data_IF_130843401505
#
_entry.id   IF_130843401505
#
_cell.length_a   1.000
_cell.length_b   1.000
_cell.length_c   1.000
_cell.angle_alpha   90.00
_cell.angle_beta   90.00
_cell.angle_gamma   90.00
#
_symmetry.space_group_name_H-M   'P 1'
#
loop_
_entity.id
_entity.type
_entity.pdbx_description
1 polymer ?
#
# COMPACT_ATOMS: atom_id res chain seq x y z
N UNK A 1 1.71 -10.35 19.11
CA UNK A 1 2.96 -10.32 17.42
C UNK A 1 2.56 -9.46 16.90
N UNK A 2 1.34 -8.55 17.10
CA UNK A 2 0.75 -7.18 15.57
C UNK A 2 2.17 -6.13 16.01
N UNK A 3 2.50 -5.77 16.65
CA UNK A 3 3.87 -4.84 16.99
C UNK A 3 5.60 -5.27 15.85
N UNK A 4 5.58 -6.93 15.96
CA UNK A 4 6.56 -7.14 14.94
C UNK A 4 6.42 -6.80 13.56
N UNK A 5 5.26 -7.31 13.58
CA UNK A 5 4.47 -7.16 11.68
C UNK A 5 4.38 -5.44 11.28
N UNK A 6 3.89 -4.66 12.40
CA UNK A 6 3.86 -3.10 12.01
C UNK A 6 5.62 -2.47 12.06
N UNK A 7 6.51 -3.11 12.51
CA UNK A 7 7.36 -2.36 12.52
C UNK A 7 8.26 -3.33 11.56
N UNK A 8 7.98 -4.39 10.80
CA UNK A 8 8.74 -4.68 9.72
C UNK A 8 7.75 -3.87 8.70
N UNK A 9 6.63 -3.76 8.71
CA UNK A 9 5.79 -2.62 7.69
C UNK A 9 6.23 -1.43 7.37
N UNK A 10 6.76 -0.75 8.87
CA UNK A 10 7.32 0.84 8.78
C UNK A 10 8.64 0.39 8.29
N UNK A 11 9.15 -0.48 8.32
CA UNK A 11 10.94 -0.71 7.92
C UNK A 11 11.18 -0.89 6.13
N UNK A 12 10.05 -1.45 6.08
CA UNK A 12 10.37 -1.80 4.49
C UNK A 12 9.90 -0.22 4.14
N UNK A 13 8.50 0.44 4.42
CA UNK A 13 8.19 1.37 3.45
C UNK A 13 9.38 2.63 3.63
N UNK A 14 10.26 2.55 4.82
CA UNK A 14 11.35 3.65 4.96
C UNK A 14 12.25 3.20 3.88
N UNK A 15 12.54 1.76 3.52
CA UNK A 15 13.60 1.62 2.61
C UNK A 15 12.98 1.67 1.10
N UNK A 16 11.89 1.89 0.72
CA UNK A 16 11.30 2.13 -0.17
C UNK A 16 11.55 3.90 -0.15
N UNK A 17 11.05 4.53 0.41
CA UNK A 17 11.02 6.11 0.54
C UNK A 17 12.21 6.42 0.41
N UNK A 18 13.20 5.41 1.60
CA UNK A 18 15.17 6.29 0.96
C UNK A 18 15.31 5.60 -0.21
N UNK A 19 15.27 4.83 -0.56
CA UNK A 19 16.22 4.43 -2.13
C UNK A 19 14.88 5.08 -3.30
N UNK A 20 13.76 5.36 -3.09
CA UNK A 20 13.32 5.97 -4.18
C UNK A 20 13.70 8.04 -3.87
N UNK A 21 13.81 7.75 -2.84
CA UNK A 21 14.31 9.58 -2.75
C UNK A 21 15.69 9.64 -2.53
N UNK A 22 16.70 8.58 -3.07
CA UNK A 22 18.11 8.55 -3.65
C UNK A 22 18.54 8.46 -4.89
N UNK A 23 16.89 7.72 -5.66
CA UNK A 23 16.79 7.69 -7.14
C UNK A 23 16.22 8.92 -7.49
N UNK A 24 15.68 9.76 -7.02
CA UNK A 24 15.01 11.15 -7.35
C UNK A 24 16.05 12.15 -7.51
N UNK A 25 16.68 12.77 -8.59
CA UNK A 25 16.99 14.01 -8.80
C UNK A 25 16.26 15.32 -7.87
N UNK A 26 17.43 15.72 -7.68
CA UNK A 26 16.64 17.32 -6.63
C UNK A 26 16.04 17.76 -7.16
N UNK A 27 15.68 17.86 -8.58
CA UNK A 27 14.43 18.76 -9.68
C UNK A 27 12.98 18.40 -9.40
N UNK A 28 12.39 16.98 -8.93
CA UNK A 28 11.59 15.81 -9.81
C UNK A 28 10.83 16.32 -8.02
N UNK A 29 10.37 17.71 -8.15
CA UNK A 29 9.42 17.93 -6.77
C UNK A 29 8.14 17.20 -6.85
N UNK A 30 7.48 17.26 -8.18
CA UNK A 30 6.18 16.37 -8.55
C UNK A 30 6.00 14.27 -8.30
N UNK A 31 7.34 13.54 -8.77
CA UNK A 31 7.67 12.84 -8.43
C UNK A 31 7.79 12.19 -7.00
N UNK A 32 8.73 13.02 -6.17
CA UNK A 32 8.29 12.83 -4.30
C UNK A 32 7.08 12.99 -4.21
N UNK A 33 5.83 13.89 -4.83
CA UNK A 33 4.69 14.10 -3.89
C UNK A 33 4.21 12.64 -4.02
N UNK A 34 4.04 12.46 -5.48
CA UNK A 34 3.36 10.97 -5.86
C UNK A 34 4.11 9.83 -4.84
N UNK A 35 5.15 9.75 -4.71
CA UNK A 35 5.68 8.94 -3.71
C UNK A 35 5.02 8.54 -2.45
N UNK A 36 5.39 9.98 -1.58
CA UNK A 36 4.37 10.38 -0.85
C UNK A 36 3.37 10.03 -0.50
N UNK A 37 2.31 10.34 -1.32
CA UNK A 37 1.24 9.82 -1.30
C UNK A 37 0.46 8.31 -1.56
N UNK A 38 1.15 7.91 -2.39
CA UNK A 38 1.32 6.36 -2.68
C UNK A 38 1.75 5.31 -1.71
N UNK A 39 2.70 5.72 -1.08
CA UNK A 39 3.29 5.40 0.34
C UNK A 39 2.40 5.52 1.30
N UNK A 40 2.17 6.74 1.21
CA UNK A 40 0.90 7.33 2.38
C UNK A 40 -0.29 6.09 2.42
N UNK A 41 -0.99 6.02 1.33
CA UNK A 41 -2.30 5.00 1.07
C UNK A 41 -1.79 3.91 1.29
N UNK A 42 -0.43 3.50 0.51
CA UNK A 42 -0.23 1.54 1.22
C UNK A 42 -0.01 1.60 2.94
N UNK A 43 0.18 2.69 3.46
CA UNK A 43 0.88 2.33 4.86
C UNK A 43 -0.83 2.57 5.66
N UNK A 44 -1.46 3.46 5.22
CA UNK A 44 -2.94 3.63 6.09
C UNK A 44 -3.98 2.56 5.71
N UNK A 45 -3.59 1.87 4.47
CA UNK A 45 -4.07 0.37 3.84
C UNK A 45 -3.35 -0.46 5.02
N UNK A 46 -2.02 -0.70 5.11
CA UNK A 46 -2.27 -1.48 6.02
C UNK A 46 -2.01 -1.25 7.22
N UNK A 47 -2.41 -0.14 7.86
CA UNK A 47 -2.83 -0.09 9.35
C UNK A 47 -4.73 -0.20 9.46
N UNK A 48 -4.82 0.04 8.51
CA UNK A 48 -6.47 -0.43 8.75
C UNK A 48 -6.52 -1.81 8.73
N UNK A 49 -5.69 -2.73 7.99
CA UNK A 49 -6.07 -4.29 8.02
C UNK A 49 -5.61 -4.78 9.23
N UNK A 50 -4.17 -3.76 10.16
CA UNK A 50 -3.80 -4.80 11.00
C UNK A 50 -4.50 -4.22 12.34
N UNK A 51 -5.32 -3.62 12.46
CA UNK A 51 -6.51 -3.16 13.00
C UNK A 51 -7.85 -3.60 13.02
N UNK A 52 -8.05 -3.58 11.71
CA UNK A 52 -9.57 -4.33 11.39
C UNK A 52 -9.02 -5.54 10.95
N UNK A 53 -8.99 -6.63 10.95
CA UNK A 53 -8.54 -7.79 10.35
C UNK A 53 -9.88 -8.62 9.68
N UNK A 54 -11.06 -8.05 9.83
CA UNK A 54 -12.13 -8.47 9.57
C UNK A 54 -11.95 -7.91 8.07
N UNK A 55 -11.87 -6.57 7.61
CA UNK A 55 -12.11 -6.07 6.09
C UNK A 55 -11.70 -6.76 5.31
N UNK A 56 -11.87 -6.95 4.17
CA UNK A 56 -11.27 -7.59 3.12
C UNK A 56 -10.34 -6.97 2.48
N UNK A 57 -9.02 -7.25 2.40
CA UNK A 57 -7.59 -6.63 1.56
C UNK A 57 -8.26 -6.17 0.33
N UNK A 58 -7.34 -5.24 -0.21
CA UNK A 58 -7.39 -4.54 -1.07
C UNK A 58 -8.03 -5.45 -2.26
N UNK A 59 -7.12 -6.49 -2.14
CA UNK A 59 -7.27 -7.63 -3.03
C UNK A 59 -8.68 -8.29 -3.84
N UNK A 60 -8.91 -8.55 -2.18
CA UNK A 60 -10.58 -9.28 -1.97
C UNK A 60 -11.60 -8.47 -2.32
N UNK A 61 -11.03 -7.29 -1.98
CA UNK A 61 -12.56 -5.89 -2.44
C UNK A 61 -12.26 -6.03 -4.02
N UNK A 62 -11.39 -6.47 -4.91
CA UNK A 62 -11.13 -6.33 -6.45
C UNK A 62 -11.68 -7.05 -6.64
N UNK A 63 -11.05 -8.51 -6.68
CA UNK A 63 -11.98 -9.72 -6.42
C UNK A 63 -13.16 -10.06 -6.03
N UNK A 64 -13.81 -9.38 -5.06
CA UNK A 64 -15.62 -9.20 -4.95
C UNK A 64 -16.31 -8.66 -6.32
N UNK A 65 -15.23 -7.05 -5.90
CA UNK A 65 -15.96 -6.50 -7.45
C UNK A 65 -16.24 -7.44 -9.08
N UNK A 66 -15.18 -8.40 -9.57
CA UNK A 66 -15.02 -8.60 -10.54
C UNK A 66 -15.46 -10.08 -10.77
N UNK A 67 -15.51 -10.73 -9.81
CA UNK A 67 -16.46 -12.07 -9.46
C UNK A 67 -17.69 -12.06 -10.45
N UNK A 68 -18.76 -11.12 -9.74
CA UNK A 68 -19.92 -10.92 -11.08
C UNK A 68 -19.42 -11.10 -12.51
N UNK A 69 -18.61 -10.64 -12.67
CA UNK A 69 -18.28 -9.70 -14.22
C UNK A 69 -17.45 -11.23 -14.57
N UNK A 70 -16.83 -11.98 -13.82
CA UNK A 70 -16.09 -13.09 -14.59
C UNK A 70 -17.45 -14.54 -14.37
N UNK A 71 -18.40 -14.22 -13.95
CA UNK A 71 -19.58 -15.46 -13.93
C UNK A 71 -20.56 -15.10 -15.33
N UNK A 72 -20.68 -13.73 -15.69
CA UNK A 72 -21.21 -12.78 -16.67
C UNK A 72 -20.67 -13.35 -17.85
N UNK A 73 -19.08 -13.58 -18.22
CA UNK A 73 -18.04 -13.97 -19.18
C UNK A 73 -18.13 -15.51 -19.49
N UNK A 74 -19.36 -16.46 -18.98
CA UNK A 74 -19.11 -17.57 -19.45
C UNK A 74 -21.06 -18.22 -20.03
#
# INVERSE_FOLDING_TARGET
>A
MKIFELIGISILVFLILLLEWRKLYPNQKKEKIILVTLTGISLLVAILLLYFPEIPGPTQMISSLFFPLGRMLK
#
